data_IF_868830506020
#
_entry.id   IF_868830506020
#
_cell.length_a   1.000
_cell.length_b   1.000
_cell.length_c   1.000
_cell.angle_alpha   90.00
_cell.angle_beta   90.00
_cell.angle_gamma   90.00
#
_symmetry.space_group_name_H-M   'P 1'
#
loop_
_entity.id
_entity.type
_entity.pdbx_description
1 polymer ?
#
# COMPACT_ATOMS: atom_id res chain seq x y z
N UNK A 1 8.65 25.34 14.02
CA UNK A 1 8.88 24.21 13.68
C UNK A 1 9.48 24.69 11.87
N UNK A 2 10.29 23.84 11.15
CA UNK A 2 10.43 24.20 9.86
C UNK A 2 10.09 23.44 8.61
N UNK A 3 10.17 24.05 8.07
CA UNK A 3 9.53 23.05 6.56
C UNK A 3 10.20 22.01 6.61
N UNK A 4 11.20 21.62 7.11
CA UNK A 4 11.95 20.43 6.82
C UNK A 4 11.80 19.59 7.73
N UNK A 5 11.33 20.15 9.16
CA UNK A 5 11.08 19.23 9.99
C UNK A 5 9.18 18.90 9.92
N UNK A 6 8.70 19.45 9.46
CA UNK A 6 7.00 18.79 8.91
C UNK A 6 7.32 17.92 7.86
N UNK A 7 8.09 17.92 6.82
CA UNK A 7 8.35 17.00 5.78
C UNK A 7 9.13 15.49 6.32
N UNK A 8 10.32 15.93 7.39
CA UNK A 8 10.72 14.33 8.24
C UNK A 8 9.93 13.89 8.52
N UNK A 9 8.98 14.67 9.48
CA UNK A 9 7.26 14.07 9.49
C UNK A 9 6.32 13.46 9.01
N UNK A 10 6.05 14.11 7.75
CA UNK A 10 5.27 13.79 6.66
C UNK A 10 6.16 12.26 6.49
N UNK A 11 7.23 12.35 5.87
CA UNK A 11 7.67 11.09 5.54
C UNK A 11 7.96 9.52 6.58
N UNK A 12 7.91 9.93 7.84
CA UNK A 12 7.89 8.92 9.15
C UNK A 12 5.97 8.63 9.03
N UNK A 13 5.46 9.27 8.53
CA UNK A 13 4.26 9.05 8.94
C UNK A 13 3.90 8.17 7.04
N UNK A 14 3.89 8.94 5.98
CA UNK A 14 3.88 8.26 5.31
C UNK A 14 5.16 6.38 5.08
N UNK A 15 5.61 6.26 5.66
CA UNK A 15 6.16 4.99 5.87
C UNK A 15 5.80 4.32 6.86
N UNK A 16 5.23 4.62 7.96
CA UNK A 16 4.63 3.80 8.60
C UNK A 16 3.11 3.36 8.36
N UNK A 17 2.57 4.33 7.64
CA UNK A 17 1.07 3.61 6.89
C UNK A 17 1.52 3.02 5.77
N UNK A 18 2.81 2.82 5.18
CA UNK A 18 2.82 1.98 3.93
C UNK A 18 3.44 0.34 5.15
N UNK A 19 4.25 0.09 6.08
CA UNK A 19 4.60 -0.62 6.97
C UNK A 19 3.26 -1.19 7.30
N UNK A 20 1.99 -0.40 7.94
CA UNK A 20 0.84 -1.13 8.13
C UNK A 20 -0.35 -1.59 7.18
N UNK A 21 -0.29 -0.71 6.31
CA UNK A 21 -0.99 -1.48 4.73
C UNK A 21 -0.39 -2.57 4.11
N UNK A 22 1.00 -2.64 3.88
CA UNK A 22 1.86 -4.21 3.61
C UNK A 22 1.06 -5.23 4.69
N UNK A 23 1.38 -4.78 5.63
CA UNK A 23 0.99 -6.63 6.47
C UNK A 23 -0.10 -6.40 6.74
N UNK A 24 -1.14 -5.20 6.65
CA UNK A 24 -2.65 -5.46 6.79
C UNK A 24 -3.31 -6.71 5.02
N UNK A 25 -2.32 -6.11 4.28
CA UNK A 25 -2.74 -6.89 2.99
C UNK A 25 -2.03 -8.30 3.27
N UNK A 26 -0.77 -8.30 3.42
CA UNK A 26 -0.08 -9.54 3.93
C UNK A 26 -1.48 -10.71 4.33
N UNK A 27 -1.79 -10.16 5.73
CA UNK A 27 -2.12 -10.41 6.91
C UNK A 27 -4.08 -11.64 5.52
N UNK A 28 -4.81 -10.34 4.88
CA UNK A 28 -5.58 -10.51 4.03
C UNK A 28 -5.53 -11.41 3.07
N UNK A 29 -4.32 -11.79 2.80
CA UNK A 29 -3.81 -12.23 1.31
C UNK A 29 -3.67 -13.77 2.12
N UNK A 30 -2.46 -14.33 3.26
CA UNK A 30 -2.43 -15.15 3.60
C UNK A 30 -3.20 -15.97 4.61
N UNK A 31 -4.03 -15.37 5.21
CA UNK A 31 -5.21 -15.22 5.94
C UNK A 31 -6.37 -15.85 5.50
N UNK A 32 -6.79 -15.24 4.02
CA UNK A 32 -7.57 -15.39 3.00
C UNK A 32 -7.43 -16.95 1.90
N UNK A 33 -6.18 -16.90 2.12
CA UNK A 33 -5.71 -18.24 1.01
C UNK A 33 -6.07 -19.32 2.32
N UNK A 34 -5.62 -19.19 3.03
CA UNK A 34 -5.73 -20.20 3.91
C UNK A 34 -6.99 -20.40 4.67
N UNK A 35 -7.79 -19.88 4.95
CA UNK A 35 -9.55 -20.04 5.09
C UNK A 35 -9.95 -20.53 3.73
N UNK A 36 -9.63 -20.67 2.57
CA UNK A 36 -10.51 -20.70 1.48
C UNK A 36 -9.47 -22.47 0.87
N UNK A 37 -8.75 -22.45 1.32
CA UNK A 37 -7.73 -23.80 1.05
C UNK A 37 -7.90 -25.06 1.99
N UNK A 38 -8.40 -24.49 3.52
CA UNK A 38 -8.82 -24.89 4.38
C UNK A 38 -10.34 -25.60 4.27
N UNK A 39 -11.02 -25.04 3.52
CA UNK A 39 -12.66 -25.34 3.05
C UNK A 39 -12.64 -26.42 1.88
N UNK A 40 -11.06 -26.29 0.91
CA UNK A 40 -11.55 -27.16 -0.22
C UNK A 40 -9.67 -27.86 0.26
N UNK A 41 -9.93 -29.20 0.75
CA UNK A 41 -8.29 -29.67 1.38
C UNK A 41 -7.88 -30.35 -0.22
N UNK A 42 -8.61 -30.87 -1.10
CA UNK A 42 -8.50 -31.45 -2.38
C UNK A 42 -7.78 -30.54 -3.31
N UNK A 43 -8.12 -29.86 -3.58
CA UNK A 43 -7.79 -28.47 -4.69
C UNK A 43 -6.16 -28.05 -4.14
N UNK A 44 -5.91 -28.03 -2.67
CA UNK A 44 -5.00 -27.24 -1.80
C UNK A 44 -3.96 -27.80 -2.64
N UNK A 45 -3.25 -28.90 -2.89
CA UNK A 45 -2.23 -29.52 -3.30
C UNK A 45 -1.79 -29.63 -4.88
N UNK A 46 -3.15 -29.24 -5.18
CA UNK A 46 -3.12 -29.07 -7.33
C UNK A 46 -2.14 -28.00 -7.19
N UNK A 47 -1.66 -28.72 -8.53
CA UNK A 47 -0.59 -27.81 -9.53
C UNK A 47 -1.02 -26.55 -10.04
N UNK A 48 -2.37 -26.30 -10.13
CA UNK A 48 -3.08 -24.90 -10.34
C UNK A 48 -2.93 -24.52 -9.38
N UNK A 49 -2.96 -24.41 -7.80
CA UNK A 49 -3.20 -23.55 -7.03
C UNK A 49 -1.89 -23.42 -6.89
N UNK A 50 -0.66 -23.50 -6.53
CA UNK A 50 0.78 -23.60 -6.35
C UNK A 50 1.16 -22.29 -7.77
N UNK A 51 0.91 -22.69 -8.80
CA UNK A 51 1.31 -21.81 -10.14
C UNK A 51 -0.02 -20.57 -9.97
N UNK A 52 -1.06 -20.61 -9.17
CA UNK A 52 -2.13 -18.90 -9.14
C UNK A 52 -1.60 -18.63 -8.01
N UNK A 53 -1.31 -18.74 -6.80
CA UNK A 53 -1.20 -18.56 -5.57
C UNK A 53 0.06 -17.08 -5.77
N UNK A 54 1.10 -17.33 -6.39
CA UNK A 54 1.82 -16.48 -6.37
C UNK A 54 1.80 -14.99 -7.04
N UNK A 55 0.60 -15.64 -8.35
CA UNK A 55 -0.03 -14.56 -9.39
C UNK A 55 -0.93 -13.67 -8.84
N UNK A 56 -1.57 -14.26 -7.67
CA UNK A 56 -2.83 -13.78 -6.97
C UNK A 56 -1.69 -12.68 -5.27
N UNK A 57 -0.69 -13.15 -4.79
CA UNK A 57 0.15 -12.37 -3.79
C UNK A 57 0.56 -11.30 -4.74
N UNK A 58 0.86 -11.65 -5.66
CA UNK A 58 1.75 -10.40 -6.62
C UNK A 58 0.84 -8.90 -7.23
N UNK A 59 -0.32 -9.55 -7.26
CA UNK A 59 -1.29 -8.41 -7.96
C UNK A 59 -1.75 -7.90 -6.14
N UNK A 60 -2.13 -8.54 -5.40
CA UNK A 60 -2.38 -7.99 -4.23
C UNK A 60 -1.12 -7.13 -3.79
N UNK A 61 -0.08 -7.17 -4.22
CA UNK A 61 1.29 -6.21 -4.26
C UNK A 61 0.77 -5.12 -4.51
N UNK A 62 0.71 -5.06 -5.88
CA UNK A 62 0.33 -3.88 -6.96
C UNK A 62 -0.72 -3.43 -6.56
N UNK A 63 -1.81 -4.09 -6.12
CA UNK A 63 -3.33 -2.91 -5.57
C UNK A 63 -2.94 -2.20 -4.55
N UNK A 64 -1.71 -2.76 -3.56
CA UNK A 64 -1.30 -2.10 -2.12
C UNK A 64 -0.60 -1.14 -2.72
N UNK A 65 0.13 -1.04 -3.24
CA UNK A 65 1.04 0.29 -3.82
C UNK A 65 0.10 1.40 -4.16
N UNK A 66 -1.09 0.73 -5.46
CA UNK A 66 -1.90 2.12 -5.89
C UNK A 66 -3.02 2.70 -4.65
N UNK A 67 -2.79 1.18 -3.68
CA UNK A 67 -4.18 2.21 -2.94
C UNK A 67 -2.98 2.93 -2.17
N UNK A 68 -1.62 2.97 -1.54
CA UNK A 68 -1.08 3.78 -0.74
C UNK A 68 -0.93 4.80 -1.69
N UNK A 69 -0.41 4.98 -2.38
CA UNK A 69 0.12 6.18 -3.60
C UNK A 69 -1.58 7.16 -3.51
N UNK A 70 -2.60 6.35 -4.36
CA UNK A 70 -3.74 7.51 -3.88
C UNK A 70 -4.57 7.48 -2.67
N UNK A 71 -4.01 7.03 -1.90
CA UNK A 71 -4.33 7.57 0.11
C UNK A 71 -3.61 9.05 0.58
N UNK A 72 -2.33 8.10 0.24
CA UNK A 72 -1.27 9.50 0.57
C UNK A 72 -1.87 11.24 -0.38
N UNK A 73 -1.87 10.46 -1.56
CA UNK A 73 -2.40 12.02 -2.89
C UNK A 73 -3.52 12.34 -2.22
N UNK A 74 -4.80 11.39 -1.56
CA UNK A 74 -5.68 12.07 -0.66
C UNK A 74 -5.74 13.07 0.39
N UNK A 75 -4.56 12.58 1.79
CA UNK A 75 -4.21 12.86 2.46
C UNK A 75 -3.65 14.28 2.26
N UNK A 76 -2.90 14.75 1.00
CA UNK A 76 -1.83 15.94 0.51
C UNK A 76 -3.11 16.71 0.66
N UNK A 77 -4.33 16.45 -1.00
CA UNK A 77 -5.04 17.29 -0.72
C UNK A 77 -6.08 17.80 0.00
N UNK A 78 -6.48 17.13 1.05
CA UNK A 78 -7.46 17.00 2.16
C UNK A 78 -6.91 17.81 3.16
N UNK A 79 -5.82 17.74 3.47
CA UNK A 79 -5.17 18.87 4.33
C UNK A 79 -4.33 19.89 4.01
N UNK A 80 -4.62 20.02 2.51
CA UNK A 80 -3.52 21.59 2.11
C UNK A 80 -2.51 21.08 2.44
N UNK A 81 -1.35 20.23 2.64
CA UNK A 81 -0.52 19.87 2.94
C UNK A 81 0.68 20.44 1.67
N UNK A 82 0.20 20.98 0.63
CA UNK A 82 1.14 21.12 -0.57
C UNK A 82 1.74 22.71 -0.21
N UNK A 83 0.98 23.63 0.63
CA UNK A 83 1.84 24.78 1.23
C UNK A 83 3.01 24.95 2.37
N UNK A 84 2.84 23.69 2.87
CA UNK A 84 3.40 23.28 4.17
C UNK A 84 4.18 22.24 3.28
N UNK A 85 4.59 21.44 3.16
CA UNK A 85 5.85 20.43 3.08
C UNK A 85 6.64 20.87 2.10
N UNK A 86 7.81 20.71 1.58
CA UNK A 86 8.96 20.58 0.24
C UNK A 86 8.19 20.23 -1.00
N UNK A 87 7.65 20.66 -1.58
CA UNK A 87 7.37 20.42 -3.12
C UNK A 87 7.78 18.80 -3.90
N UNK A 88 9.61 18.60 -3.79
CA UNK A 88 10.09 17.84 -4.07
C UNK A 88 9.76 15.93 -3.18
N UNK A 89 8.86 16.59 -2.48
CA UNK A 89 8.41 15.25 -1.28
C UNK A 89 6.45 15.03 -1.91
N UNK A 90 5.98 16.32 -2.59
CA UNK A 90 4.32 15.96 -2.90
C UNK A 90 4.53 15.77 -4.12
N UNK A 91 5.46 16.01 -4.93
CA UNK A 91 5.77 15.73 -6.54
C UNK A 91 5.58 14.16 -6.68
N UNK A 92 6.05 13.38 -5.78
CA UNK A 92 6.19 11.78 -5.38
C UNK A 92 4.35 11.04 -5.65
N UNK A 93 4.09 11.92 -4.96
CA UNK A 93 2.46 11.44 -4.81
C UNK A 93 1.29 12.48 -5.71
N UNK A 94 1.66 13.70 -6.10
CA UNK A 94 0.43 14.93 -6.84
C UNK A 94 1.73 14.65 -7.94
N UNK A 95 1.28 14.09 -9.14
CA UNK A 95 1.57 14.53 -10.52
C UNK A 95 0.50 15.61 -10.78
N UNK A 96 0.47 16.62 -10.56
CA UNK A 96 -0.03 17.65 -11.23
C UNK A 96 0.56 17.40 -12.56
N UNK A 97 -0.27 17.02 -13.43
CA UNK A 97 -0.46 17.38 -15.08
C UNK A 97 -0.34 18.71 -14.96
N UNK A 98 0.92 19.31 -15.37
CA UNK A 98 1.07 20.63 -16.04
C UNK A 98 -0.22 21.04 -17.03
#
# INVERSE_FOLDING_TARGET
MTTHDRTLIFNICVALFNIILGLAIELVLVGGSFIFLSKFPAIANGISVNVLLPFILFAGIILAMMLSVKTISWAIKKFDLKNKLEQKAIKRYIHEDL
#
